data_IF_188956265367
#
_entry.id   IF_188956265367
#
_cell.length_a   1.000
_cell.length_b   1.000
_cell.length_c   1.000
_cell.angle_alpha   90.00
_cell.angle_beta   90.00
_cell.angle_gamma   90.00
#
_symmetry.space_group_name_H-M   'P 1'
#
loop_
_entity.id
_entity.type
_entity.pdbx_description
1 polymer ?
#
# COMPACT_ATOMS: atom_id res chain seq x y z
N UNK A 1 -18.05 -9.18 29.39
CA UNK A 1 -17.92 -8.06 28.92
C UNK A 1 -17.40 -7.48 27.80
N UNK A 2 -17.54 -6.67 26.60
CA UNK A 2 -17.10 -6.86 25.69
C UNK A 2 -16.00 -4.94 25.85
N UNK A 3 -14.81 -5.34 25.75
CA UNK A 3 -14.64 -4.31 25.91
C UNK A 3 -13.62 -3.98 24.03
N UNK A 4 -13.72 -4.22 23.76
CA UNK A 4 -13.85 -3.90 21.88
C UNK A 4 -14.14 -2.55 21.62
N UNK A 5 -14.78 -2.01 21.66
CA UNK A 5 -15.47 -0.74 22.14
C UNK A 5 -14.85 0.55 22.62
N UNK A 6 -14.48 0.33 23.72
CA UNK A 6 -13.64 1.30 24.86
C UNK A 6 -11.95 1.25 23.81
N UNK A 7 -11.76 -0.09 23.69
CA UNK A 7 -9.98 0.06 23.36
C UNK A 7 -10.34 0.62 21.98
N UNK A 8 -11.12 0.58 21.20
CA UNK A 8 -11.16 1.15 19.58
C UNK A 8 -11.14 2.68 19.82
N UNK A 9 -12.17 3.01 20.91
CA UNK A 9 -12.13 4.92 21.13
C UNK A 9 -10.74 5.28 21.76
N UNK A 10 -10.27 4.88 22.42
CA UNK A 10 -8.83 5.06 23.19
C UNK A 10 -7.62 4.88 21.74
N UNK A 11 -7.93 3.84 21.45
CA UNK A 11 -6.36 3.82 19.71
C UNK A 11 -7.30 4.78 18.54
N UNK A 12 -8.07 5.30 18.91
CA UNK A 12 -8.51 6.50 17.78
C UNK A 12 -8.26 7.38 18.39
N UNK A 13 -8.23 8.14 19.54
CA UNK A 13 -8.22 9.49 20.02
C UNK A 13 -6.09 9.10 20.60
N UNK A 14 -5.15 7.81 20.38
CA UNK A 14 -3.92 7.87 20.68
C UNK A 14 -3.22 8.17 19.09
N UNK A 15 -4.12 7.69 18.13
CA UNK A 15 -3.59 8.30 16.65
C UNK A 15 -3.12 9.24 16.61
N UNK A 16 -1.64 9.41 16.26
CA UNK A 16 -0.61 10.51 15.95
C UNK A 16 -1.47 12.12 14.98
N UNK A 17 -1.58 12.93 15.61
CA UNK A 17 -2.42 14.09 14.94
C UNK A 17 -1.11 14.57 14.22
N UNK A 18 -0.17 14.56 14.26
CA UNK A 18 1.02 14.86 13.24
C UNK A 18 1.57 13.42 11.94
N UNK A 19 1.97 13.99 10.96
CA UNK A 19 2.51 13.48 9.68
C UNK A 19 3.98 12.86 10.67
N UNK A 20 4.22 11.65 10.50
CA UNK A 20 4.81 10.37 11.05
C UNK A 20 6.11 10.89 10.06
N UNK A 21 5.94 11.30 8.30
CA UNK A 21 6.55 11.09 6.95
C UNK A 21 7.12 12.51 7.40
N UNK A 22 8.81 12.61 7.55
CA UNK A 22 9.09 14.21 7.11
C UNK A 22 8.92 14.38 5.62
N UNK A 23 9.08 15.93 4.89
CA UNK A 23 8.39 16.32 4.02
C UNK A 23 9.24 15.73 2.27
N UNK A 24 10.09 14.81 2.89
CA UNK A 24 11.40 13.82 1.76
C UNK A 24 11.04 12.89 1.62
N UNK A 25 10.01 12.18 2.39
CA UNK A 25 9.37 10.77 2.89
C UNK A 25 8.32 10.33 1.31
N UNK A 26 9.64 9.45 0.58
CA UNK A 26 9.01 8.85 -0.82
C UNK A 26 7.83 7.93 -0.58
N UNK A 27 7.43 7.49 0.43
CA UNK A 27 5.99 6.81 0.77
C UNK A 27 6.05 5.55 0.98
N UNK A 28 5.29 4.74 0.70
CA UNK A 28 4.93 2.77 0.32
C UNK A 28 4.42 2.98 -0.84
N UNK A 29 4.72 1.71 -1.95
CA UNK A 29 4.00 1.57 -3.25
C UNK A 29 2.74 1.63 -3.03
N UNK A 30 2.32 1.63 -4.11
CA UNK A 30 0.61 1.48 -4.03
C UNK A 30 0.10 0.19 -4.10
N UNK A 31 0.93 -0.76 -4.88
CA UNK A 31 1.14 -2.04 -5.48
C UNK A 31 1.53 -3.41 -4.78
N UNK A 32 2.42 -2.67 -3.91
CA UNK A 32 2.93 -3.64 -3.26
C UNK A 32 3.64 -3.82 -1.66
N UNK A 33 3.24 -2.03 -1.44
CA UNK A 33 3.63 -1.93 0.11
C UNK A 33 5.10 -1.65 0.19
N UNK A 34 5.81 -2.01 -0.52
CA UNK A 34 7.45 -2.04 -0.22
C UNK A 34 7.78 -0.70 0.13
N UNK A 35 8.76 -0.45 0.80
CA UNK A 35 9.20 1.10 0.98
C UNK A 35 10.31 1.91 0.33
N UNK A 36 10.22 2.99 -0.06
CA UNK A 36 10.70 3.94 -1.11
C UNK A 36 11.56 4.24 -0.90
N UNK A 37 11.58 4.35 0.44
CA UNK A 37 13.14 5.12 0.81
C UNK A 37 14.06 4.12 1.17
N UNK A 38 13.32 2.75 0.92
CA UNK A 38 14.86 1.71 0.78
C UNK A 38 15.11 1.25 -0.13
N UNK A 39 14.79 2.20 -1.81
CA UNK A 39 14.85 1.29 -2.64
C UNK A 39 13.46 1.38 -3.78
N UNK A 40 13.38 1.59 -5.07
CA UNK A 40 12.37 1.66 -6.51
C UNK A 40 12.26 0.38 -6.04
N UNK A 41 11.20 -0.19 -6.31
CA UNK A 41 10.37 -0.98 -6.43
C UNK A 41 10.07 -1.50 -8.14
N UNK A 42 10.15 -2.97 -8.45
CA UNK A 42 9.52 -2.95 -9.80
C UNK A 42 7.86 -3.36 -10.14
N UNK A 43 7.42 -2.37 -9.56
CA UNK A 43 5.78 -2.23 -10.15
C UNK A 43 6.10 -1.53 -11.05
N UNK A 44 5.43 -1.58 -12.50
CA UNK A 44 4.51 -0.96 -13.39
C UNK A 44 3.53 -0.44 -12.55
N UNK A 45 3.20 1.12 -12.13
CA UNK A 45 2.72 2.26 -12.12
C UNK A 45 1.98 2.72 -13.38
N UNK A 46 0.89 2.52 -13.85
CA UNK A 46 -0.32 3.30 -14.35
C UNK A 46 0.22 4.76 -14.21
N UNK A 47 0.85 5.69 -14.35
CA UNK A 47 1.26 7.14 -14.15
C UNK A 47 -0.15 7.87 -13.98
N UNK A 48 -1.26 7.68 -12.66
CA UNK A 48 -1.98 8.38 -12.68
C UNK A 48 -1.94 9.86 -11.23
N UNK A 49 -0.31 10.25 -11.24
CA UNK A 49 -0.70 11.73 -11.46
C UNK A 49 -1.55 12.56 -11.39
N UNK A 50 -2.63 13.16 -11.01
CA UNK A 50 -4.15 14.03 -11.48
C UNK A 50 -4.79 13.32 -11.88
N UNK A 51 -5.16 12.57 -12.77
CA UNK A 51 -6.18 11.42 -13.43
C UNK A 51 -7.24 12.08 -13.00
N UNK A 52 -8.68 12.51 -13.24
CA UNK A 52 -10.04 12.14 -12.75
C UNK A 52 -10.36 10.75 -12.34
N UNK A 53 -10.94 10.98 -10.77
CA UNK A 53 -11.85 9.59 -10.55
C UNK A 53 -12.32 9.09 -11.57
N UNK A 54 -11.87 8.14 -12.35
CA UNK A 54 -13.01 7.34 -12.96
C UNK A 54 -14.34 6.92 -12.34
N UNK A 55 -15.07 7.20 -13.09
CA UNK A 55 -16.16 6.53 -12.39
C UNK A 55 -16.18 5.24 -12.06
N UNK A 56 -16.72 4.78 -10.98
CA UNK A 56 -16.49 3.04 -10.69
C UNK A 56 -17.63 2.48 -11.30
N UNK A 57 -17.99 2.23 -12.58
CA UNK A 57 -18.10 1.68 -12.87
C UNK A 57 -16.99 0.35 -13.26
N UNK A 58 -17.28 -0.39 -12.35
CA UNK A 58 -16.72 -1.96 -12.39
C UNK A 58 -15.99 -2.58 -13.61
N UNK A 59 -14.57 -2.20 -13.98
CA UNK A 59 -13.54 -3.26 -14.59
C UNK A 59 -13.40 -4.12 -14.10
N UNK A 60 -14.31 -5.45 -14.60
CA UNK A 60 -14.12 -6.95 -14.89
C UNK A 60 -12.58 -7.65 -14.58
N UNK A 61 -12.76 -7.48 -13.89
CA UNK A 61 -11.06 -9.02 -13.35
C UNK A 61 -10.73 -9.56 -14.64
N UNK A 62 -9.81 -9.17 -15.43
CA UNK A 62 -9.45 -10.48 -16.05
C UNK A 62 -7.79 -10.71 -15.41
N UNK A 63 -7.86 -11.37 -14.20
CA UNK A 63 -6.27 -11.48 -14.11
C UNK A 63 -5.90 -12.95 -15.26
N UNK A 64 -5.04 -12.61 -15.80
CA UNK A 64 -4.30 -13.26 -16.99
C UNK A 64 -3.63 -14.23 -16.12
N UNK A 65 -3.56 -16.09 -16.08
CA UNK A 65 -2.79 -16.83 -15.19
C UNK A 65 -1.44 -17.07 -15.56
N UNK A 66 -1.08 -16.53 -16.62
CA UNK A 66 0.14 -16.50 -17.53
C UNK A 66 1.60 -15.97 -17.02
N UNK A 67 1.05 -15.08 -15.91
CA UNK A 67 2.70 -14.14 -15.83
C UNK A 67 3.21 -14.09 -14.09
N UNK A 68 3.21 -15.80 -13.86
CA UNK A 68 3.77 -16.09 -12.74
C UNK A 68 5.15 -15.80 -12.88
N UNK A 69 5.83 -15.01 -12.52
CA UNK A 69 7.08 -14.27 -12.58
C UNK A 69 7.38 -14.95 -10.99
N UNK A 70 8.24 -16.06 -10.93
CA UNK A 70 8.95 -16.76 -10.28
C UNK A 70 10.16 -16.10 -9.11
N UNK A 71 9.55 -15.45 -8.22
CA UNK A 71 10.18 -14.54 -7.29
C UNK A 71 11.24 -15.95 -6.64
N UNK A 72 12.88 -16.05 -7.11
CA UNK A 72 13.59 -16.86 -6.78
C UNK A 72 13.85 -16.39 -5.13
N UNK A 73 13.52 -17.25 -3.93
CA UNK A 73 14.20 -16.49 -2.85
C UNK A 73 15.33 -17.35 -2.71
N UNK A 74 16.41 -16.54 -2.78
CA UNK A 74 18.02 -16.82 -2.37
C UNK A 74 17.79 -16.83 -0.83
N UNK A 75 18.13 -18.45 -0.93
CA UNK A 75 18.53 -18.68 0.90
C UNK A 75 19.79 -18.21 1.06
N UNK A 76 19.88 -17.62 1.92
CA UNK A 76 21.57 -17.05 2.45
C UNK A 76 21.66 -18.03 3.17
N UNK A 77 23.22 -18.09 3.49
CA UNK A 77 23.87 -19.58 4.37
C UNK A 77 23.99 -19.35 5.65
#
# INVERSE_FOLDING_TARGET
IDLLPAIREQLILATPLQSLCNENCLGLCQVCGSNLNDGICGCCTPVTSSAPVPNFQQTKSKRNPSKRSSVSVRRGS
#
